data_IF_343680505431
#
_entry.id   IF_343680505431
#
_cell.length_a   1.000
_cell.length_b   1.000
_cell.length_c   1.000
_cell.angle_alpha   90.00
_cell.angle_beta   90.00
_cell.angle_gamma   90.00
#
_symmetry.space_group_name_H-M   'P 1'
#
loop_
_entity.id
_entity.type
_entity.pdbx_description
1 polymer ?
#
# COMPACT_ATOMS: atom_id res chain seq x y z
N UNK A 1 11.22 -2.11 13.01
CA UNK A 1 9.84 -1.95 13.57
C UNK A 1 8.78 -1.58 12.40
N UNK A 2 8.70 -0.32 12.24
CA UNK A 2 7.33 0.18 11.17
C UNK A 2 7.02 -0.52 10.30
N UNK A 3 7.73 -1.46 9.55
CA UNK A 3 7.29 -2.65 8.30
C UNK A 3 6.66 -3.85 9.12
N UNK A 4 7.15 -3.95 10.14
CA UNK A 4 6.68 -5.19 11.22
C UNK A 4 5.53 -4.66 12.30
N UNK A 5 5.47 -3.61 12.69
CA UNK A 5 3.77 -3.29 12.94
C UNK A 5 2.72 -3.34 11.83
N UNK A 6 2.63 -2.99 10.89
CA UNK A 6 2.31 -2.18 9.76
C UNK A 6 2.16 -3.98 9.41
N UNK A 7 2.98 -4.77 8.72
CA UNK A 7 2.24 -6.31 8.75
C UNK A 7 1.91 -6.96 9.64
N UNK A 8 2.24 -7.11 10.71
CA UNK A 8 1.37 -7.34 12.05
C UNK A 8 -0.22 -6.99 12.01
N UNK A 9 -0.32 -5.53 11.64
CA UNK A 9 -1.77 -5.01 12.01
C UNK A 9 -2.32 -5.83 10.72
N UNK A 10 -1.99 -5.85 9.14
CA UNK A 10 -2.29 -6.24 7.95
C UNK A 10 -2.63 -7.28 8.60
N UNK A 11 -1.79 -8.52 8.98
CA UNK A 11 -1.84 -9.98 9.13
C UNK A 11 -3.08 -10.19 10.18
N UNK A 12 -3.15 -9.54 11.42
CA UNK A 12 -4.75 -9.22 12.04
C UNK A 12 -5.44 -9.24 11.55
N UNK A 13 -5.80 -8.02 10.93
CA UNK A 13 -7.26 -7.84 10.43
C UNK A 13 -7.56 -8.96 9.05
N UNK A 14 -6.12 -9.13 8.19
CA UNK A 14 -6.58 -9.93 7.70
C UNK A 14 -7.12 -11.51 8.26
N UNK A 15 -6.56 -12.11 9.14
CA UNK A 15 -7.36 -13.01 9.94
C UNK A 15 -8.49 -13.03 10.35
N UNK A 16 -8.47 -11.13 11.12
CA UNK A 16 -10.26 -11.71 11.89
C UNK A 16 -11.43 -11.27 10.37
N UNK A 17 -11.15 -10.62 9.32
CA UNK A 17 -11.97 -10.98 7.84
C UNK A 17 -11.90 -11.74 7.65
N UNK A 18 -10.87 -12.99 7.64
CA UNK A 18 -11.32 -14.46 7.24
C UNK A 18 -12.00 -15.33 8.26
N UNK A 19 -11.53 -15.08 9.41
CA UNK A 19 -12.23 -16.21 10.29
C UNK A 19 -13.74 -15.52 10.17
N UNK A 20 -14.33 -14.42 10.29
CA UNK A 20 -15.43 -13.75 10.79
C UNK A 20 -16.09 -14.50 9.64
N UNK A 21 -15.72 -14.01 8.23
CA UNK A 21 -16.50 -14.54 6.76
C UNK A 21 -16.60 -15.95 7.10
N UNK A 22 -15.79 -16.63 6.99
CA UNK A 22 -15.90 -18.29 7.37
C UNK A 22 -17.02 -18.45 8.22
N UNK A 23 -16.78 -17.50 9.79
CA UNK A 23 -17.68 -17.93 10.48
C UNK A 23 -19.20 -17.37 10.70
N UNK A 24 -19.46 -16.26 9.57
CA UNK A 24 -20.67 -15.60 9.16
C UNK A 24 -22.03 -16.63 9.36
N UNK A 25 -22.06 -17.51 9.05
CA UNK A 25 -23.36 -18.48 9.23
C UNK A 25 -23.32 -18.96 10.58
N UNK A 26 -22.62 -19.09 11.54
CA UNK A 26 -22.51 -19.56 12.99
C UNK A 26 -22.85 -18.34 14.02
N UNK A 27 -22.54 -17.14 13.31
CA UNK A 27 -22.67 -16.11 14.40
C UNK A 27 -23.75 -15.34 13.65
N UNK A 28 -24.75 -16.39 12.87
CA UNK A 28 -26.62 -14.97 12.24
C UNK A 28 -26.20 -14.55 11.58
N UNK A 29 -25.14 -14.03 10.48
CA UNK A 29 -25.15 -13.14 9.31
C UNK A 29 -25.36 -13.90 8.32
N UNK A 30 -26.80 -14.09 7.88
CA UNK A 30 -27.20 -14.49 6.61
C UNK A 30 -27.56 -13.91 5.35
N UNK A 31 -28.58 -14.38 4.09
CA UNK A 31 -29.06 -14.02 3.31
C UNK A 31 -28.67 -12.60 2.56
N UNK A 32 -29.03 -11.80 1.99
CA UNK A 32 -28.77 -10.21 2.24
C UNK A 32 -28.01 -9.46 2.34
N UNK A 33 -27.58 -10.21 4.08
CA UNK A 33 -26.95 -9.07 4.86
C UNK A 33 -25.58 -9.34 4.76
N UNK A 34 -24.86 -10.41 4.36
CA UNK A 34 -23.47 -11.07 4.10
C UNK A 34 -23.01 -10.10 3.06
N UNK A 35 -23.14 -9.18 1.84
CA UNK A 35 -22.59 -8.41 1.56
C UNK A 35 -21.99 -6.98 2.06
N UNK A 36 -23.39 -6.21 2.86
CA UNK A 36 -22.86 -4.67 3.24
C UNK A 36 -22.20 -5.48 4.57
N UNK A 37 -22.08 -6.64 5.41
CA UNK A 37 -21.36 -6.93 6.16
C UNK A 37 -20.24 -6.91 6.22
N UNK A 38 -19.53 -7.56 5.18
CA UNK A 38 -18.06 -7.87 4.60
C UNK A 38 -17.86 -6.94 4.59
N UNK A 39 -18.08 -5.83 3.35
CA UNK A 39 -17.98 -4.70 2.79
C UNK A 39 -17.56 -3.93 4.29
N UNK A 40 -17.97 -3.77 5.05
CA UNK A 40 -17.91 -3.12 6.61
C UNK A 40 -16.41 -3.09 7.03
N UNK A 41 -16.75 -4.65 7.39
CA UNK A 41 -15.38 -5.62 7.82
C UNK A 41 -14.13 -4.74 7.03
N UNK A 42 -14.51 -4.98 5.28
CA UNK A 42 -12.95 -4.28 4.93
C UNK A 42 -12.81 -3.04 4.86
N UNK A 43 -14.14 -2.50 4.70
CA UNK A 43 -13.70 -0.60 5.33
C UNK A 43 -13.20 -0.36 6.38
N UNK A 44 -13.15 -1.10 7.48
CA UNK A 44 -13.02 -1.09 9.07
C UNK A 44 -11.06 -1.23 8.66
N UNK A 45 -10.98 -2.43 7.93
CA UNK A 45 -9.49 -3.15 7.98
C UNK A 45 -8.97 -2.01 7.32
N UNK A 46 -9.35 -1.90 5.97
CA UNK A 46 -8.85 -0.55 4.89
C UNK A 46 -8.38 0.99 5.63
N UNK A 47 -9.50 1.46 6.25
CA UNK A 47 -9.11 2.54 7.14
C UNK A 47 -8.46 2.86 8.23
N UNK A 48 -8.14 1.38 9.41
CA UNK A 48 -7.29 1.00 10.05
C UNK A 48 -5.83 0.88 9.36
N UNK A 49 -5.90 0.57 8.49
CA UNK A 49 -4.24 0.15 8.21
C UNK A 49 -4.10 1.15 7.56
N UNK A 50 -4.68 2.32 7.26
CA UNK A 50 -4.43 3.85 6.41
C UNK A 50 -4.00 4.45 7.38
N UNK A 51 -4.93 4.38 8.65
CA UNK A 51 -4.52 5.15 9.77
C UNK A 51 -3.24 4.70 10.51
N UNK A 52 -3.00 3.39 10.22
CA UNK A 52 -1.28 3.38 10.96
C UNK A 52 0.02 3.64 9.91
N UNK A 53 -0.35 3.59 8.78
CA UNK A 53 0.62 3.37 7.37
C UNK A 53 0.76 4.70 7.08
N UNK A 54 -0.16 5.53 6.65
CA UNK A 54 -0.36 6.89 6.22
C UNK A 54 0.76 7.82 7.03
N UNK A 55 0.67 8.29 8.77
CA UNK A 55 1.45 8.31 9.56
C UNK A 55 2.57 8.12 10.11
N UNK A 56 2.99 7.10 9.79
CA UNK A 56 4.33 6.24 9.75
C UNK A 56 5.08 6.33 8.43
N UNK A 57 4.45 6.89 7.33
CA UNK A 57 5.68 7.21 6.14
C UNK A 57 5.50 8.47 5.34
N UNK A 58 3.93 9.35 5.98
CA UNK A 58 3.66 10.50 5.97
C UNK A 58 5.01 11.36 5.90
N UNK A 59 5.23 12.06 4.24
CA UNK A 59 6.54 12.69 4.16
C UNK A 59 6.40 14.38 4.48
N UNK A 60 4.93 14.90 4.66
CA UNK A 60 4.58 16.09 5.66
C UNK A 60 4.58 15.87 7.22
N UNK A 61 5.36 17.22 7.38
CA UNK A 61 5.68 17.58 8.43
C UNK A 61 4.13 18.04 9.29
N UNK A 62 3.89 17.78 10.45
CA UNK A 62 2.83 17.70 11.29
C UNK A 62 2.78 19.07 11.61
N UNK A 63 3.46 19.54 11.71
CA UNK A 63 3.91 21.04 12.41
C UNK A 63 3.89 22.11 11.63
N UNK A 64 3.80 21.79 10.31
CA UNK A 64 3.68 22.59 9.03
C UNK A 64 2.09 22.89 9.13
N UNK A 65 1.52 24.17 8.84
CA UNK A 65 0.24 24.15 8.15
C UNK A 65 -0.26 23.35 6.87
N UNK A 66 0.81 23.09 5.93
CA UNK A 66 0.34 22.32 5.08
C UNK A 66 0.39 21.14 5.35
N UNK A 67 0.77 20.15 6.21
CA UNK A 67 1.11 18.78 6.94
C UNK A 67 -0.63 18.83 7.73
N UNK A 68 -0.83 19.91 8.72
CA UNK A 68 -1.99 19.83 9.76
C UNK A 68 -3.20 19.53 8.43
N UNK A 69 -3.24 20.61 7.76
CA UNK A 69 -4.13 20.44 6.76
C UNK A 69 -4.70 18.58 6.29
N UNK A 70 -3.31 18.48 5.46
CA UNK A 70 -3.41 17.39 4.92
C UNK A 70 -3.92 16.42 5.97
N UNK A 71 -3.58 16.39 7.06
CA UNK A 71 -3.90 15.33 8.45
C UNK A 71 -5.07 15.65 8.65
N UNK A 72 -5.75 16.63 8.73
CA UNK A 72 -7.17 17.17 9.08
C UNK A 72 -8.03 16.17 8.13
N UNK A 73 -7.83 16.38 6.51
CA UNK A 73 -8.52 16.14 5.42
C UNK A 73 -8.62 14.55 5.02
N UNK A 74 -7.19 14.39 5.83
CA UNK A 74 -7.08 12.40 5.54
C UNK A 74 -7.80 11.48 6.91
N UNK A 75 -7.75 12.75 8.04
CA UNK A 75 -8.73 11.91 9.00
C UNK A 75 -10.36 12.23 9.15
N UNK A 76 -10.79 13.33 8.30
CA UNK A 76 -12.20 13.71 7.98
C UNK A 76 -12.65 12.62 6.82
N UNK A 77 -11.91 11.93 5.92
CA UNK A 77 -11.70 10.93 4.96
C UNK A 77 -12.05 9.49 5.69
N UNK A 78 -11.13 9.28 6.60
CA UNK A 78 -11.07 8.33 7.30
C UNK A 78 -12.24 8.16 8.02
N UNK A 79 -12.83 8.78 8.63
CA UNK A 79 -13.77 8.99 9.69
C UNK A 79 -15.04 9.12 8.80
N UNK A 80 -15.13 9.62 7.48
CA UNK A 80 -16.37 9.21 7.00
C UNK A 80 -16.70 7.94 6.40
N UNK A 81 -15.42 7.14 5.44
CA UNK A 81 -15.19 5.56 5.48
C UNK A 81 -16.05 4.53 6.60
N UNK A 82 -15.21 4.88 8.01
CA UNK A 82 -15.39 4.23 9.12
C UNK A 82 -16.97 4.40 9.82
N UNK A 83 -17.77 6.01 9.01
CA UNK A 83 -18.84 5.84 9.39
C UNK A 83 -19.61 4.87 8.57
N UNK A 84 -19.62 5.14 7.11
CA UNK A 84 -20.20 4.41 6.50
C UNK A 84 -20.01 2.97 6.34
N UNK A 85 -19.15 2.77 7.15
CA UNK A 85 -18.96 1.00 7.22
C UNK A 85 -19.82 0.90 8.60
N UNK A 86 -19.71 1.73 9.42
CA UNK A 86 -20.72 1.65 10.57
C UNK A 86 -22.16 1.59 10.06
N UNK A 87 -22.64 2.28 9.17
CA UNK A 87 -23.88 2.05 8.49
C UNK A 87 -24.93 1.35 7.75
N UNK A 88 -23.41 0.71 6.89
CA UNK A 88 -23.24 -0.96 6.20
C UNK A 88 -23.54 -1.61 7.38
N UNK A 89 -23.22 -2.18 8.27
CA UNK A 89 -23.71 -3.34 9.76
C UNK A 89 -24.87 -2.71 9.96
N UNK A 90 -25.15 -1.35 10.83
CA UNK A 90 -26.34 -0.88 11.24
C UNK A 90 -27.68 -1.05 10.15
N UNK A 91 -27.39 -0.92 9.25
CA UNK A 91 -28.92 -0.82 8.43
C UNK A 91 -28.86 -2.53 8.60
N UNK A 92 -28.66 -3.70 8.07
CA UNK A 92 -29.00 -4.90 8.21
C UNK A 92 -29.23 -5.44 9.55
N UNK A 93 -28.57 -4.83 10.76
CA UNK A 93 -28.85 -5.17 11.92
C UNK A 93 -30.26 -4.77 12.44
N UNK A 94 -30.68 -3.59 12.31
CA UNK A 94 -31.86 -2.78 12.67
C UNK A 94 -33.33 -3.54 11.55
N UNK A 95 -32.96 -4.33 10.56
CA UNK A 95 -33.68 -5.00 9.74
C UNK A 95 -34.02 -6.35 10.16
N UNK A 96 -33.38 -6.68 11.25
CA UNK A 96 -33.06 -7.99 11.96
C UNK A 96 -32.62 -9.20 10.95
N UNK A 97 -31.46 -9.04 10.24
CA UNK A 97 -30.49 -10.25 9.22
C UNK A 97 -29.43 -10.39 10.05
N UNK A 98 -28.75 -9.31 10.97
CA UNK A 98 -28.16 -9.70 11.73
C UNK A 98 -28.18 -9.54 13.12
N UNK A 99 -27.84 -9.86 14.20
CA UNK A 99 -28.25 -10.15 15.82
C UNK A 99 -27.33 -9.22 16.09
N UNK A 100 -28.51 -8.21 17.01
CA UNK A 100 -27.86 -7.22 17.43
C UNK A 100 -26.08 -6.73 18.38
N UNK A 101 -26.11 -8.25 19.03
CA UNK A 101 -25.38 -8.54 19.39
C UNK A 101 -23.88 -8.25 18.54
N UNK A 102 -23.86 -9.12 17.35
CA UNK A 102 -22.93 -9.33 16.47
C UNK A 102 -22.89 -7.61 15.75
N UNK A 103 -23.60 -7.28 15.27
CA UNK A 103 -23.68 -5.93 14.45
C UNK A 103 -22.63 -4.57 15.42
N UNK A 104 -23.33 -4.77 16.65
CA UNK A 104 -22.71 -3.80 17.79
C UNK A 104 -21.42 -3.73 18.31
N UNK A 105 -21.07 -5.49 17.98
CA UNK A 105 -19.58 -5.99 18.46
C UNK A 105 -18.75 -5.67 17.43
N UNK A 106 -19.23 -5.47 16.01
CA UNK A 106 -18.44 -5.25 14.82
C UNK A 106 -17.95 -3.86 14.55
N UNK A 107 -19.15 -3.48 15.03
CA UNK A 107 -18.94 -1.74 14.78
C UNK A 107 -17.92 -1.21 15.92
N UNK A 108 -18.21 -1.79 17.11
CA UNK A 108 -17.12 -1.03 18.24
C UNK A 108 -15.61 -1.85 18.06
N UNK A 109 -15.55 -3.26 17.69
CA UNK A 109 -14.42 -4.04 17.25
C UNK A 109 -13.15 -2.71 16.14
N UNK A 110 -15.05 -2.93 15.29
CA UNK A 110 -13.55 -2.08 13.75
C UNK A 110 -13.37 -0.70 14.49
N UNK A 111 -14.48 -0.02 14.97
CA UNK A 111 -13.65 1.11 15.46
C UNK A 111 -12.67 1.61 16.29
N UNK A 112 -12.76 0.02 17.19
CA UNK A 112 -11.34 0.29 18.50
C UNK A 112 -9.94 -0.07 17.48
N UNK A 113 -10.00 -0.92 16.78
CA UNK A 113 -9.37 -1.02 15.59
C UNK A 113 -8.45 -0.07 14.66
N UNK A 114 -9.31 0.81 14.14
CA UNK A 114 -9.36 1.93 13.74
C UNK A 114 -8.28 3.03 14.07
N UNK A 115 -9.20 3.18 16.21
CA UNK A 115 -8.64 4.01 17.31
C UNK A 115 -6.81 3.69 17.29
N UNK A 116 -6.98 2.30 17.31
CA UNK A 116 -5.42 1.79 17.79
C UNK A 116 -4.33 1.64 16.50
N UNK A 117 -5.10 1.14 15.55
CA UNK A 117 -4.02 1.68 14.39
C UNK A 117 -3.42 3.12 14.24
N UNK A 118 -4.55 3.91 14.41
CA UNK A 118 -4.42 5.53 14.28
C UNK A 118 -3.37 5.97 15.38
N UNK A 119 -3.39 5.31 16.26
CA UNK A 119 -2.37 5.67 17.88
C UNK A 119 -1.07 4.93 17.84
N UNK A 120 -1.48 3.81 17.08
CA UNK A 120 0.17 3.00 17.05
C UNK A 120 0.90 4.18 15.84
N UNK A 121 0.52 4.01 14.56
CA UNK A 121 0.93 5.08 13.62
C UNK A 121 1.29 6.21 14.28
N UNK A 122 0.95 7.47 14.88
CA UNK A 122 1.18 8.33 15.52
C UNK A 122 2.46 7.97 16.37
N UNK A 123 2.35 6.78 17.16
CA UNK A 123 3.17 6.32 17.81
C UNK A 123 4.79 6.45 17.22
N UNK A 124 4.37 5.23 16.11
CA UNK A 124 5.77 5.28 15.22
C UNK A 124 5.64 6.47 14.78
N UNK A 125 5.48 7.06 14.31
CA UNK A 125 5.97 8.94 14.07
C UNK A 125 6.56 9.15 15.06
N UNK A 126 6.04 9.54 16.39
CA UNK A 126 6.93 9.87 17.40
C UNK A 126 8.56 9.49 17.21
N UNK A 127 8.43 8.18 17.67
CA UNK A 127 9.47 7.41 18.13
C UNK A 127 10.57 7.66 16.60
N UNK A 128 10.14 7.79 15.46
CA UNK A 128 10.74 8.03 14.14
C UNK A 128 11.62 9.68 14.40
N UNK A 129 10.58 10.19 14.82
CA UNK A 129 11.39 11.63 14.58
C UNK A 129 11.54 11.82 15.62
N UNK A 130 11.79 11.59 17.29
CA UNK A 130 12.69 11.25 18.24
C UNK A 130 14.24 10.99 17.91
N UNK A 131 14.34 10.01 16.75
CA UNK A 131 15.63 9.43 16.46
C UNK A 131 16.45 9.89 15.60
N UNK A 132 15.45 11.49 14.84
CA UNK A 132 16.26 12.00 14.04
C UNK A 132 17.37 13.10 14.37
N UNK A 133 17.83 13.14 15.14
CA UNK A 133 19.02 14.05 15.60
C UNK A 133 20.32 14.33 15.07
N UNK A 134 20.37 12.64 13.98
CA UNK A 134 21.26 13.16 13.52
C UNK A 134 21.63 12.89 11.88
N UNK A 135 21.86 14.08 11.23
CA UNK A 135 21.88 14.21 10.13
C UNK A 135 22.89 12.33 9.40
N UNK A 136 21.32 11.98 8.93
CA UNK A 136 21.64 10.77 8.41
C UNK A 136 22.71 10.61 7.24
N UNK A 137 23.53 9.70 6.99
CA UNK A 137 24.58 9.70 5.34
C UNK A 137 23.58 8.56 4.53
N UNK A 138 22.95 9.31 3.63
CA UNK A 138 22.11 8.25 2.83
C UNK A 138 22.91 7.54 1.91
N UNK A 139 23.19 6.10 2.22
CA UNK A 139 23.66 4.78 1.66
C UNK A 139 23.61 5.20 0.32
N UNK A 140 24.54 4.77 -0.17
CA UNK A 140 24.24 4.79 -1.63
C UNK A 140 23.00 3.69 -2.10
N UNK A 141 22.84 3.35 -3.30
CA UNK A 141 21.35 2.29 -3.80
C UNK A 141 22.25 1.39 -4.30
N UNK A 142 22.44 0.40 -3.09
CA UNK A 142 22.53 -1.17 -3.72
C UNK A 142 21.50 -1.66 -4.85
N UNK A 143 22.79 -1.90 -5.87
CA UNK A 143 22.44 -2.61 -7.21
C UNK A 143 21.18 -3.70 -7.15
N UNK A 144 21.50 -4.68 -6.06
CA UNK A 144 20.78 -5.73 -6.08
C UNK A 144 19.73 -5.76 -4.95
N UNK A 145 19.53 -4.53 -4.73
CA UNK A 145 18.49 -4.33 -3.45
C UNK A 145 16.70 -4.60 -4.45
N UNK A 146 16.93 -4.48 -5.71
CA UNK A 146 15.55 -4.71 -6.51
C UNK A 146 15.33 -6.01 -6.89
N UNK A 147 16.46 -6.61 -7.28
CA UNK A 147 16.47 -8.26 -7.08
C UNK A 147 16.48 -8.95 -6.30
N UNK A 148 16.46 -8.84 -4.64
CA UNK A 148 16.40 -9.67 -3.88
C UNK A 148 14.84 -9.38 -3.00
N UNK A 149 14.04 -7.63 -3.48
CA UNK A 149 13.08 -7.83 -2.74
C UNK A 149 12.16 -8.28 -3.72
N UNK A 150 12.22 -7.93 -5.05
CA UNK A 150 11.44 -9.06 -6.05
C UNK A 150 11.79 -10.24 -5.75
N UNK A 151 12.58 -10.97 -5.71
CA UNK A 151 12.35 -12.57 -5.42
C UNK A 151 11.75 -12.83 -4.05
N UNK A 152 11.90 -11.91 -2.72
CA UNK A 152 11.11 -12.06 -1.94
C UNK A 152 9.78 -11.69 -2.25
N UNK A 153 9.08 -10.47 -3.12
CA UNK A 153 7.87 -11.05 -3.74
C UNK A 153 7.14 -12.32 -4.17
N UNK A 154 8.21 -12.40 -4.94
CA UNK A 154 7.84 -13.68 -5.52
C UNK A 154 7.68 -14.96 -5.12
N UNK A 155 8.34 -15.63 -4.15
CA UNK A 155 8.40 -16.43 -3.30
C UNK A 155 7.38 -16.33 -2.15
N UNK A 156 7.41 -15.24 -1.60
CA UNK A 156 5.92 -15.15 -0.75
C UNK A 156 4.44 -15.16 -1.34
N UNK A 157 4.31 -14.59 -2.31
CA UNK A 157 3.42 -14.52 -3.35
C UNK A 157 2.98 -16.15 -4.35
N UNK A 158 4.00 -16.19 -4.08
CA UNK A 158 4.00 -18.06 -4.79
C UNK A 158 3.37 -18.81 -3.46
N UNK A 159 3.92 -18.73 -2.70
CA UNK A 159 3.61 -19.54 -1.27
C UNK A 159 2.57 -19.37 -1.03
N UNK A 160 2.12 -18.02 -0.88
CA UNK A 160 0.44 -17.51 -0.68
C UNK A 160 -1.03 -17.97 -1.76
N UNK A 161 -0.54 -18.05 -2.61
CA UNK A 161 -0.85 -18.96 -4.01
C UNK A 161 -1.12 -20.58 -4.00
N UNK A 162 0.30 -20.63 -3.78
CA UNK A 162 -0.06 -22.21 -3.69
C UNK A 162 -0.93 -23.04 -2.09
N UNK A 163 -0.69 -21.82 -1.27
CA UNK A 163 -1.77 -22.20 -0.01
C UNK A 163 -3.22 -22.30 -0.42
N UNK A 164 -3.49 -21.16 -1.15
CA UNK A 164 -4.59 -20.57 -1.68
C UNK A 164 -4.94 -21.57 -2.62
N UNK A 165 -5.01 -21.75 -3.23
CA UNK A 165 -5.02 -23.22 -4.07
C UNK A 165 -5.40 -24.65 -3.49
N UNK A 166 -4.56 -24.99 -2.89
CA UNK A 166 -4.58 -26.06 -1.90
C UNK A 166 -6.25 -26.15 -1.06
N UNK A 167 -5.98 -25.48 -0.81
CA UNK A 167 -6.89 -24.41 0.63
C UNK A 167 -8.60 -24.78 -0.46
N UNK A 168 -8.48 -24.37 -1.20
CA UNK A 168 -9.40 -23.94 -2.40
C UNK A 168 -9.89 -25.31 -2.84
N UNK A 169 -8.70 -25.71 -3.48
CA UNK A 169 -9.53 -27.44 -3.79
C UNK A 169 -9.59 -28.73 -2.88
N UNK A 170 -9.00 -27.88 -1.30
CA UNK A 170 -9.61 -29.16 0.04
C UNK A 170 -11.10 -28.58 0.56
N UNK A 171 -11.09 -27.25 0.29
CA UNK A 171 -12.49 -26.86 0.89
C UNK A 171 -13.75 -27.37 -0.14
N UNK A 172 -13.40 -27.34 -1.79
CA UNK A 172 -14.19 -27.35 -2.12
C UNK A 172 -14.75 -29.47 -2.87
N UNK A 173 -14.33 -29.86 -1.68
CA UNK A 173 -14.71 -31.88 -1.43
C UNK A 173 -15.52 -31.32 -0.97
N UNK A 174 -17.22 -32.03 -0.99
CA UNK A 174 -18.38 -31.86 -1.01
C UNK A 174 -18.51 -31.97 0.18
N UNK A 175 -19.00 -31.04 1.33
CA UNK A 175 -19.84 -31.73 2.37
C UNK A 175 -20.85 -30.98 2.87
N UNK A 176 -22.20 -31.85 1.41
CA UNK A 176 -23.67 -31.26 1.23
C UNK A 176 -24.47 -29.78 1.21
N UNK A 177 -23.50 -28.66 0.88
CA UNK A 177 -24.19 -27.80 0.49
C UNK A 177 -23.64 -27.01 -0.30
N UNK A 178 -24.29 -26.41 -1.75
CA UNK A 178 -24.20 -25.62 -2.58
C UNK A 178 -22.66 -24.94 -2.35
N UNK A 179 -21.71 -25.71 -2.96
CA UNK A 179 -20.18 -24.91 -2.87
C UNK A 179 -19.79 -23.90 -4.15
N UNK A 180 -19.19 -22.97 -3.30
CA UNK A 180 -18.55 -22.08 -4.90
C UNK A 180 -17.76 -22.71 -5.85
N UNK A 181 -18.10 -22.30 -6.66
CA UNK A 181 -17.65 -22.82 -8.04
C UNK A 181 -16.30 -22.68 -8.07
N UNK A 182 -15.42 -23.96 -8.66
CA UNK A 182 -14.09 -24.00 -8.93
C UNK A 182 -13.42 -22.34 -8.56
N UNK A 183 -13.81 -21.94 -9.85
CA UNK A 183 -13.47 -20.95 -10.95
C UNK A 183 -13.30 -19.53 -9.75
N UNK A 184 -14.68 -19.37 -8.56
CA UNK A 184 -14.32 -18.28 -8.02
C UNK A 184 -14.07 -18.69 -6.67
N UNK A 185 -13.24 -19.83 -5.85
CA UNK A 185 -11.71 -20.23 -5.36
C UNK A 185 -10.52 -19.71 -5.66
N UNK A 186 -10.53 -20.26 -6.67
CA UNK A 186 -9.41 -20.13 -7.51
C UNK A 186 -9.18 -18.52 -7.86
N UNK A 187 -10.01 -17.74 -7.74
CA UNK A 187 -10.13 -16.40 -7.81
C UNK A 187 -9.89 -15.18 -6.91
N UNK A 188 -10.14 -16.04 -5.57
CA UNK A 188 -9.99 -15.47 -4.13
C UNK A 188 -8.76 -16.07 -3.70
N UNK A 189 -8.22 -16.84 -4.53
CA UNK A 189 -6.64 -17.52 -4.00
C UNK A 189 -5.26 -16.10 -4.99
N UNK A 190 -6.14 -16.16 -6.09
CA UNK A 190 -5.23 -15.36 -6.74
C UNK A 190 -5.45 -13.81 -6.13
N UNK A 191 -6.96 -13.48 -6.18
CA UNK A 191 -6.87 -12.26 -5.47
C UNK A 191 -6.59 -11.89 -4.22
N UNK A 192 -5.88 -12.66 -3.00
CA UNK A 192 -5.27 -12.78 -2.09
C UNK A 192 -3.93 -12.56 -1.84
N UNK A 193 -3.23 -13.46 -3.10
CA UNK A 193 -2.05 -13.41 -3.34
C UNK A 193 -1.91 -12.23 -3.71
N UNK A 194 -2.51 -11.49 -5.18
CA UNK A 194 -1.97 -9.75 -5.26
C UNK A 194 -2.33 -9.31 -4.42
N UNK A 195 -3.26 -9.03 -3.22
CA UNK A 195 -3.44 -8.30 -2.30
C UNK A 195 -1.79 -8.13 -1.48
N UNK A 196 -1.41 -9.50 -1.24
CA UNK A 196 0.22 -9.91 -0.49
C UNK A 196 1.21 -9.63 -0.87
N UNK A 197 1.69 -9.98 -2.13
CA UNK A 197 2.23 -8.76 -3.52
C UNK A 197 2.16 -7.76 -3.12
N UNK A 198 0.73 -6.46 -3.33
CA UNK A 198 0.92 -5.39 -3.20
C UNK A 198 1.60 -5.30 -1.88
N UNK A 199 0.89 -5.40 -0.86
CA UNK A 199 1.51 -5.24 0.75
C UNK A 199 3.13 -5.20 0.60
N UNK A 200 4.26 -6.45 -0.14
CA UNK A 200 5.35 -6.52 -0.41
C UNK A 200 5.75 -5.33 -0.77
N UNK A 201 5.17 -5.11 -2.21
CA UNK A 201 5.67 -4.11 -2.90
C UNK A 201 5.42 -2.67 -2.41
N UNK A 202 4.83 -1.97 -1.78
CA UNK A 202 4.59 -1.04 -0.11
C UNK A 202 6.01 -1.17 0.42
N UNK A 203 6.59 -1.71 0.55
CA UNK A 203 7.46 -2.23 2.05
C UNK A 203 8.61 -1.43 0.79
N UNK A 204 9.65 -1.59 0.13
CA UNK A 204 10.66 -0.90 -0.76
C UNK A 204 9.68 0.35 -1.13
N UNK A 205 8.61 0.89 -1.80
CA UNK A 205 7.97 2.23 -2.04
C UNK A 205 8.78 3.15 -0.63
N UNK A 206 7.96 2.91 0.24
CA UNK A 206 7.84 3.57 2.15
C UNK A 206 9.18 3.66 2.60
N UNK A 207 10.31 2.56 2.39
CA UNK A 207 11.30 2.49 2.65
C UNK A 207 12.50 4.22 1.99
N UNK A 208 12.11 3.82 0.44
CA UNK A 208 12.65 4.70 -0.48
C UNK A 208 12.39 6.11 -0.44
N UNK A 209 10.82 6.20 0.13
CA UNK A 209 10.39 7.56 0.32
C UNK A 209 10.87 7.58 1.68
N UNK A 210 11.03 7.22 3.10
CA UNK A 210 11.82 7.51 4.02
C UNK A 210 13.25 8.12 3.65
N UNK A 211 14.14 7.38 2.70
CA UNK A 211 15.22 7.92 1.95
C UNK A 211 15.40 9.54 1.52
N UNK A 212 13.99 9.76 0.98
CA UNK A 212 13.32 10.85 0.03
C UNK A 212 13.32 11.95 1.22
N UNK A 213 12.59 11.84 1.97
CA UNK A 213 12.38 12.73 2.97
C UNK A 213 13.72 12.92 3.60
N UNK A 214 14.60 12.16 4.13
CA UNK A 214 15.58 12.51 4.58
C UNK A 214 16.73 13.71 3.84
N UNK A 215 16.55 13.47 2.16
CA UNK A 215 16.88 13.89 1.20
C UNK A 215 16.69 15.39 0.82
N UNK A 216 14.93 15.77 1.11
CA UNK A 216 14.56 17.48 1.03
C UNK A 216 14.11 17.67 2.01
N UNK A 217 14.55 17.47 3.54
CA UNK A 217 14.13 18.02 4.76
C UNK A 217 12.95 17.94 4.59
N UNK A 218 11.96 19.04 5.47
CA UNK A 218 10.82 19.23 5.83
C UNK A 218 10.00 20.03 4.66
N UNK A 219 10.69 20.78 3.78
CA UNK A 219 9.79 22.01 2.83
C UNK A 219 9.28 20.70 1.86
N UNK A 220 7.93 20.67 2.25
CA UNK A 220 7.14 19.94 0.73
C UNK A 220 7.03 20.91 -0.33
N UNK A 221 7.10 22.29 -0.38
CA UNK A 221 7.32 22.97 -1.65
C UNK A 221 8.42 22.70 -2.42
N UNK A 222 9.76 23.17 -1.74
CA UNK A 222 10.84 22.52 -2.14
C UNK A 222 10.68 20.94 -2.79
N UNK A 223 10.44 19.69 -2.11
CA UNK A 223 10.13 18.50 -2.59
C UNK A 223 9.10 18.47 -3.92
N UNK A 224 8.24 19.32 -3.87
CA UNK A 224 7.61 19.50 -4.91
C UNK A 224 8.16 20.12 -6.14
N UNK A 225 8.78 21.06 -6.17
CA UNK A 225 9.70 21.11 -7.77
C UNK A 225 10.34 20.44 -7.61
N UNK A 226 11.57 20.02 -7.21
CA UNK A 226 12.27 18.75 -7.27
C UNK A 226 11.95 17.42 -7.98
N UNK A 227 10.70 17.23 -7.75
CA UNK A 227 9.70 15.91 -8.30
C UNK A 227 9.18 16.29 -9.32
N UNK A 228 8.81 17.85 -9.44
CA UNK A 228 8.14 18.18 -11.06
C UNK A 228 9.55 18.55 -11.96
N UNK A 229 10.80 18.73 -11.59
CA UNK A 229 11.96 18.46 -12.71
C UNK A 229 12.16 17.22 -12.71
N UNK A 230 12.58 16.39 -11.61
CA UNK A 230 13.03 15.06 -11.98
C UNK A 230 12.17 13.76 -12.54
N UNK A 231 10.72 13.79 -12.16
CA UNK A 231 9.81 12.74 -12.55
C UNK A 231 8.82 13.50 -13.79
N UNK A 232 8.45 14.53 -13.66
CA UNK A 232 7.90 15.15 -14.96
C UNK A 232 8.52 15.96 -15.87
N UNK A 233 9.54 16.57 -15.78
CA UNK A 233 10.23 16.76 -16.98
C UNK A 233 10.09 18.35 -17.04
N UNK A 234 9.74 19.10 -15.67
CA UNK A 234 9.24 20.27 -15.60
C UNK A 234 10.49 21.45 -15.76
N UNK A 235 10.18 22.91 -16.30
CA UNK A 235 11.28 23.78 -16.50
C UNK A 235 11.43 24.66 -15.20
N UNK A 236 11.16 24.12 -13.90
CA UNK A 236 11.36 25.15 -13.37
C UNK A 236 12.79 25.20 -12.50
N UNK A 237 13.02 26.50 -12.44
CA UNK A 237 14.36 26.77 -12.11
C UNK A 237 14.77 26.36 -10.72
N UNK A 238 15.78 25.39 -10.55
CA UNK A 238 16.42 24.45 -9.17
C UNK A 238 17.56 25.46 -9.05
N UNK A 239 17.22 26.28 -7.53
CA UNK A 239 18.31 26.60 -6.93
C UNK A 239 19.97 25.21 -6.87
N UNK A 240 21.21 25.58 -6.74
CA UNK A 240 22.14 25.32 -6.78
C UNK A 240 22.31 23.38 -5.75
N UNK A 241 21.76 23.99 -4.37
CA UNK A 241 21.29 23.51 -3.28
C UNK A 241 20.26 22.17 -3.74
N UNK A 242 18.81 22.84 -4.58
CA UNK A 242 18.00 21.68 -5.10
C UNK A 242 18.58 21.07 -6.56
N UNK A 243 19.15 21.35 -7.47
CA UNK A 243 19.79 20.27 -8.58
C UNK A 243 20.84 19.72 -7.50
N UNK A 244 21.71 19.57 -6.60
CA UNK A 244 22.43 18.45 -6.27
C UNK A 244 21.87 17.43 -5.07
N UNK A 245 20.32 18.11 -4.49
CA UNK A 245 19.40 16.87 -4.05
C UNK A 245 18.32 16.83 -5.41
N UNK A 246 18.07 16.92 -6.27
CA UNK A 246 17.49 16.37 -7.24
C UNK A 246 18.34 15.40 -7.96
N UNK A 247 19.53 15.61 -8.02
CA UNK A 247 20.52 14.19 -8.74
C UNK A 247 20.61 13.50 -7.66
N UNK A 248 20.81 13.74 -6.39
CA UNK A 248 20.43 12.28 -5.42
C UNK A 248 19.03 11.52 -5.56
N UNK A 249 18.37 12.78 -5.24
CA UNK A 249 16.83 12.22 -5.45
C UNK A 249 16.51 11.35 -6.53
N UNK A 250 17.17 11.37 -7.60
CA UNK A 250 16.39 11.19 -9.20
C UNK A 250 16.39 9.14 -9.11
N UNK A 251 17.77 8.64 -8.23
CA UNK A 251 17.61 7.07 -8.81
C UNK A 251 16.77 6.38 -7.22
N UNK A 252 16.32 6.92 -6.79
CA UNK A 252 15.70 6.40 -5.52
C UNK A 252 14.16 6.47 -6.01
N UNK A 253 13.89 7.72 -6.47
CA UNK A 253 12.58 8.43 -7.32
C UNK A 253 12.53 7.51 -8.40
N UNK A 254 13.22 7.04 -9.03
CA UNK A 254 13.37 5.60 -10.22
C UNK A 254 12.41 4.67 -9.97
N UNK A 255 13.51 3.74 -8.65
CA UNK A 255 12.81 2.47 -8.33
C UNK A 255 12.15 2.63 -7.73
N UNK A 256 11.50 4.06 -6.68
CA UNK A 256 10.14 3.83 -5.90
C UNK A 256 9.31 4.10 -6.86
N UNK A 257 8.89 4.36 -8.38
CA UNK A 257 7.59 4.56 -9.42
C UNK A 257 7.90 3.08 -9.67
N UNK A 258 8.97 2.36 -10.16
CA UNK A 258 8.72 0.90 -10.51
C UNK A 258 8.02 0.05 -9.51
N UNK A 259 8.18 0.43 -7.98
CA UNK A 259 8.03 -0.34 -7.10
C UNK A 259 6.53 -0.15 -7.13
N UNK A 260 6.43 1.42 -6.75
CA UNK A 260 4.50 1.66 -6.92
C UNK A 260 3.60 1.61 -8.14
N UNK A 261 4.33 1.36 -8.95
CA UNK A 261 3.72 0.39 -10.41
C UNK A 261 3.48 -1.21 -9.97
N UNK A 262 4.43 -1.58 -9.70
CA UNK A 262 4.47 -2.96 -9.08
C UNK A 262 3.17 -3.11 -8.63
N UNK A 263 2.92 -2.55 -7.56
CA UNK A 263 2.40 -2.51 -6.01
C UNK A 263 0.56 -2.60 -6.70
N UNK A 264 0.41 -1.20 -7.78
CA UNK A 264 -0.65 -0.64 -7.89
C UNK A 264 -1.20 -1.96 -9.29
N UNK A 265 -0.67 -2.65 -9.91
CA UNK A 265 -0.85 -3.37 -11.18
C UNK A 265 -1.57 -4.49 -10.28
N UNK A 266 -0.45 -4.90 -9.02
CA UNK A 266 -0.88 -6.28 -8.02
C UNK A 266 -2.15 -5.78 -7.36
N UNK A 267 -2.70 -4.40 -7.04
CA UNK A 267 -4.07 -4.60 -6.54
C UNK A 267 -5.16 -4.48 -7.70
N UNK A 268 -5.03 -4.17 -8.88
CA UNK A 268 -5.92 -4.49 -10.18
C UNK A 268 -5.93 -5.59 -10.47
N UNK A 269 -5.42 -6.24 -10.35
CA UNK A 269 -5.20 -7.92 -10.08
C UNK A 269 -6.02 -8.36 -9.36
N UNK A 270 -5.59 -8.02 -7.71
CA UNK A 270 -6.72 -8.23 -6.68
C UNK A 270 -8.01 -8.24 -7.31
N UNK A 271 -8.62 -6.91 -7.64
CA UNK A 271 -9.54 -6.35 -7.82
C UNK A 271 -10.51 -6.97 -8.53
N UNK A 272 -9.88 -7.34 -9.54
CA UNK A 272 -10.19 -7.91 -11.26
C UNK A 272 -10.56 -9.22 -10.79
N UNK A 273 -9.69 -10.31 -9.85
CA UNK A 273 -9.95 -11.22 -9.63
C UNK A 273 -11.12 -11.91 -8.55
N UNK A 274 -11.36 -10.70 -7.85
CA UNK A 274 -12.54 -10.81 -6.67
C UNK A 274 -13.89 -10.35 -7.61
N UNK A 275 -14.18 -9.55 -8.79
CA UNK A 275 -14.79 -9.10 -9.48
C UNK A 275 -15.66 -9.96 -10.60
N UNK A 276 -15.93 -11.44 -10.87
CA UNK A 276 -16.27 -12.24 -11.84
C UNK A 276 -17.41 -11.55 -12.99
N UNK A 277 -16.82 -11.53 -13.96
CA UNK A 277 -17.91 -10.47 -14.74
C UNK A 277 -19.04 -11.53 -15.07
N UNK A 278 -19.99 -11.17 -14.57
CA UNK A 278 -21.66 -11.23 -15.15
C UNK A 278 -22.21 -10.50 -15.89
N UNK A 279 -22.37 -11.14 -16.90
CA UNK A 279 -23.19 -10.14 -18.19
C UNK A 279 -24.41 -9.54 -17.37
N UNK A 280 -25.24 -10.07 -16.87
CA UNK A 280 -26.59 -9.37 -16.38
C UNK A 280 -26.62 -8.08 -15.61
N UNK A 281 -24.88 -8.04 -14.90
CA UNK A 281 -24.35 -7.05 -14.17
C UNK A 281 -23.29 -6.37 -14.62
N UNK A 282 -24.20 -4.98 -15.67
CA UNK A 282 -23.28 -4.15 -16.41
C UNK A 282 -22.04 -3.54 -16.01
N UNK A 283 -22.21 -2.99 -14.45
CA UNK A 283 -21.24 -2.26 -13.36
C UNK A 283 -19.81 -3.35 -13.26
N UNK A 284 -20.46 -4.79 -13.10
CA UNK A 284 -18.87 -5.69 -13.52
C UNK A 284 -18.21 -5.97 -14.61
N UNK A 285 -19.28 -6.04 -15.75
CA UNK A 285 -18.46 -5.74 -16.84
C UNK A 285 -17.51 -4.54 -17.05
N UNK A 286 -18.44 -3.33 -16.72
CA UNK A 286 -17.36 -2.01 -16.90
C UNK A 286 -16.28 -2.23 -15.76
N UNK A 287 -16.47 -2.75 -14.89
CA UNK A 287 -14.96 -2.66 -14.20
C UNK A 287 -13.81 -3.77 -14.42
N UNK A 288 -14.42 -5.02 -15.53
CA UNK A 288 -13.30 -5.66 -16.02
C UNK A 288 -13.08 -5.21 -17.10
N UNK A 289 -13.30 -4.09 -17.90
CA UNK A 289 -13.00 -3.27 -18.79
C UNK A 289 -12.48 -2.11 -18.55
N UNK A 290 -12.40 -1.33 -17.45
CA UNK A 290 -11.93 -0.42 -16.81
C UNK A 290 -10.63 -0.27 -16.52
N UNK A 291 -10.39 -1.72 -15.65
CA UNK A 291 -9.02 -2.21 -14.92
C UNK A 291 -8.08 -2.51 -16.34
N UNK A 292 -8.25 -3.27 -17.30
CA UNK A 292 -7.03 -3.16 -17.94
C UNK A 292 -6.89 -2.46 -18.11
N UNK A 293 -8.19 -0.93 -18.96
CA UNK A 293 -7.26 0.13 -19.58
C UNK A 293 -6.67 0.66 -18.71
N UNK A 294 -6.98 1.06 -17.42
CA UNK A 294 -6.52 1.69 -16.14
C UNK A 294 -5.01 1.32 -15.75
N UNK A 295 -4.90 -0.06 -16.10
CA UNK A 295 -3.60 -0.75 -15.82
C UNK A 295 -2.23 -0.78 -17.12
N UNK A 296 -3.11 -0.33 -18.19
CA UNK A 296 -2.31 0.07 -19.23
C UNK A 296 -1.91 1.18 -19.09
N UNK A 297 -2.71 2.54 -18.80
CA UNK A 297 -2.49 3.79 -18.88
C UNK A 297 -1.63 3.81 -17.11
N UNK A 298 -1.55 3.61 -16.17
CA UNK A 298 -0.88 3.65 -15.23
C UNK A 298 0.30 3.08 -15.17
N UNK A 299 0.74 2.09 -16.38
CA UNK A 299 2.02 1.11 -16.98
C UNK A 299 2.62 2.19 -17.64
N UNK A 300 1.98 2.77 -18.94
CA UNK A 300 2.76 3.90 -19.53
C UNK A 300 3.30 4.72 -18.67
N UNK A 301 2.58 5.47 -17.70
CA UNK A 301 2.58 6.51 -16.94
C UNK A 301 4.02 6.28 -16.40
N UNK A 302 3.74 5.00 -15.82
CA UNK A 302 4.59 4.81 -14.33
C UNK A 302 6.15 4.52 -14.96
N UNK A 303 6.29 3.56 -16.04
CA UNK A 303 7.42 3.39 -16.67
C UNK A 303 8.13 5.22 -17.65
N UNK A 304 7.45 5.66 -17.96
CA UNK A 304 7.60 7.11 -18.26
C UNK A 304 8.20 7.85 -17.36
N UNK A 305 7.52 8.31 -16.08
CA UNK A 305 8.23 8.68 -15.10
C UNK A 305 8.81 8.15 -14.29
N UNK A 306 9.60 6.76 -14.50
CA UNK A 306 10.69 5.95 -13.80
C UNK A 306 11.49 6.06 -14.86
N UNK A 307 11.69 6.11 -16.55
CA UNK A 307 12.52 5.89 -17.57
C UNK A 307 12.84 7.74 -17.21
N UNK A 308 12.22 8.93 -16.99
CA UNK A 308 12.72 10.12 -16.62
C UNK A 308 13.42 10.24 -15.63
N UNK A 309 13.27 9.76 -14.65
CA UNK A 309 14.24 9.45 -13.53
C UNK A 309 15.53 9.39 -13.77
N UNK A 310 15.67 7.86 -14.35
CA UNK A 310 16.50 7.18 -14.74
C UNK A 310 17.48 8.38 -15.95
N UNK A 311 16.67 8.62 -16.86
CA UNK A 311 17.59 9.31 -17.56
C UNK A 311 18.25 11.15 -16.59
N UNK A 312 17.56 11.30 -15.31
CA UNK A 312 17.89 12.34 -14.85
C UNK A 312 19.32 11.94 -13.99
N UNK A 313 19.24 11.19 -13.27
CA UNK A 313 20.59 10.68 -12.61
C UNK A 313 21.45 9.73 -13.39
N UNK A 314 21.49 9.79 -14.63
CA UNK A 314 22.57 9.70 -15.43
C UNK A 314 23.01 10.79 -15.89
N UNK A 315 22.35 12.05 -16.22
CA UNK A 315 22.85 12.63 -16.46
C UNK A 315 23.92 13.92 -15.55
N UNK A 316 22.86 13.37 -14.11
CA UNK A 316 23.78 14.30 -12.78
C UNK A 316 24.90 13.39 -12.15
N UNK A 317 25.22 12.65 -12.74
CA UNK A 317 25.92 11.29 -12.35
C UNK A 317 27.71 11.85 -11.66
N UNK A 318 28.35 12.56 -12.26
CA UNK A 318 29.09 13.49 -12.52
C UNK A 318 29.01 14.44 -11.46
N UNK A 319 28.27 14.65 -10.62
CA UNK A 319 28.14 16.29 -9.90
C UNK A 319 27.62 16.10 -8.66
N UNK A 320 27.50 14.56 -8.76
CA UNK A 320 26.62 14.28 -6.85
C UNK A 320 28.56 13.77 -6.57
N UNK A 321 28.51 14.79 -5.25
CA UNK A 321 29.89 14.49 -4.37
C UNK A 321 29.67 13.54 -3.18
N UNK A 322 30.73 12.17 -3.47
CA UNK A 322 30.27 11.08 -2.49
C UNK A 322 30.14 10.33 -3.99
N UNK A 323 29.95 9.90 -5.63
CA UNK A 323 30.09 9.02 -5.90
C UNK A 323 31.50 8.67 -5.82
N UNK A 324 32.14 8.38 -4.81
CA UNK A 324 33.65 7.92 -5.58
C UNK A 324 34.16 7.02 -6.97
N UNK A 325 35.29 8.18 -7.14
CA UNK A 325 35.28 7.53 -9.09
C UNK A 325 35.69 6.19 -8.63
N UNK A 326 35.27 5.21 -9.49
CA UNK A 326 36.31 4.03 -9.60
C UNK A 326 37.28 3.84 -9.53
N UNK A 327 38.23 4.61 -9.83
CA UNK A 327 39.70 5.06 -9.94
C UNK A 327 39.96 5.32 -8.18
N UNK A 328 39.49 5.91 -7.37
CA UNK A 328 39.80 6.33 -6.33
C UNK A 328 39.62 4.69 -5.35
N UNK A 329 38.76 3.84 -5.60
CA UNK A 329 38.00 2.73 -4.71
C UNK A 329 39.25 1.86 -5.36
N UNK A 330 40.14 2.04 -6.38
CA UNK A 330 41.27 0.74 -6.99
C UNK A 330 42.79 1.92 -6.03
N UNK A 331 42.88 3.32 -6.23
CA UNK A 331 43.67 3.34 -5.17
C UNK A 331 43.94 3.13 -3.49
N UNK A 332 43.09 3.40 -3.09
CA UNK A 332 42.74 2.75 -1.27
C UNK A 332 43.03 1.18 -1.21
N UNK A 333 42.73 0.53 -2.09
CA UNK A 333 43.49 -0.78 -1.76
C UNK A 333 45.06 -1.22 -1.98
N UNK A 334 45.77 -0.09 -2.02
CA UNK A 334 47.38 -0.56 -2.89
C UNK A 334 48.18 -0.22 -1.31
N UNK A 335 47.96 0.11 -0.53
CA UNK A 335 48.64 0.54 0.71
C UNK A 335 48.54 -0.48 2.13
#
# INVERSE_FOLDING_TARGET
MRIVAVALSTVIGLVVITTTTVGMPTIGVSGGAIVPFVSALVAFWGVGFLASAIPAVSLRDPSSADGRRASRIFAGASAAVALAAALLVAVPTVAGDVPLAVGSATVAGGALYVAANGALGRYLRRRAEGRRLEPFAIPPLDPDYSRRRARSVVVISATVLIIGVFYALAAGRPAVESAPSTPTTIAMAVSLTAIVASVMCAVPVVTLSGRVRDLSGTDAARLRRIRGVVLRGKRTPLSDDELDIAARYAPFAAQSQRWTLAQTLTLLVALLAINEPVPDRPLQLAIWIAFPILAVIVTALGLRAAHRAETYALAHRNDAPGAASPADALSSGRS
#
